data_IF_029716786709
#
_entry.id   IF_029716786709
#
_cell.length_a   1.000
_cell.length_b   1.000
_cell.length_c   1.000
_cell.angle_alpha   90.00
_cell.angle_beta   90.00
_cell.angle_gamma   90.00
#
_symmetry.space_group_name_H-M   'P 1'
#
loop_
_entity.id
_entity.type
_entity.pdbx_description
1 polymer ?
#
# COMPACT_ATOMS: atom_id res chain seq x y z
N UNK A 1 -13.26 -0.39 -20.57
CA UNK A 1 -14.11 -1.42 -21.98
C UNK A 1 -14.39 -2.96 -21.84
N UNK A 2 -15.19 -3.28 -21.62
CA UNK A 2 -15.56 -4.90 -21.60
C UNK A 2 -13.95 -5.60 -22.49
N UNK A 3 -13.88 -6.52 -21.48
CA UNK A 3 -12.61 -7.58 -21.95
C UNK A 3 -13.47 -8.69 -22.53
N UNK A 4 -12.57 -8.40 -24.05
CA UNK A 4 -13.17 -9.76 -24.63
C UNK A 4 -12.08 -10.76 -25.06
N UNK A 5 -12.45 -11.79 -24.35
CA UNK A 5 -11.48 -13.11 -24.76
C UNK A 5 -10.99 -13.13 -26.17
N UNK A 6 -9.38 -13.41 -26.26
CA UNK A 6 -9.30 -13.70 -27.68
C UNK A 6 -10.01 -14.98 -28.06
N UNK A 7 -10.57 -14.97 -29.65
CA UNK A 7 -10.86 -15.98 -30.12
C UNK A 7 -9.62 -17.39 -30.18
N UNK A 8 -10.29 -18.52 -29.82
CA UNK A 8 -9.37 -19.74 -29.02
C UNK A 8 -8.08 -20.45 -31.06
N UNK A 9 -8.43 -19.70 -31.62
CA UNK A 9 -7.49 -19.64 -32.77
C UNK A 9 -6.37 -19.66 -32.96
N UNK A 10 -5.32 -18.57 -31.65
CA UNK A 10 -4.20 -18.40 -31.84
C UNK A 10 -3.68 -18.06 -30.53
N UNK A 11 -3.68 -18.90 -29.75
CA UNK A 11 -2.84 -18.92 -28.45
C UNK A 11 -1.27 -18.72 -28.63
N UNK A 12 -0.76 -17.91 -28.87
CA UNK A 12 0.48 -17.21 -29.43
C UNK A 12 1.44 -17.70 -27.74
N UNK A 13 2.54 -18.69 -27.71
CA UNK A 13 3.61 -18.53 -27.03
C UNK A 13 4.01 -17.28 -26.06
N UNK A 14 3.90 -16.49 -26.87
CA UNK A 14 3.65 -15.00 -25.61
C UNK A 14 2.96 -14.51 -25.11
N UNK A 15 1.21 -15.73 -24.84
CA UNK A 15 0.38 -15.14 -24.13
C UNK A 15 0.55 -15.51 -22.55
N UNK A 16 1.63 -16.68 -21.97
CA UNK A 16 1.63 -17.16 -21.13
C UNK A 16 3.33 -16.96 -20.47
N UNK A 17 3.72 -16.05 -21.29
CA UNK A 17 5.23 -15.66 -21.27
C UNK A 17 5.37 -14.43 -19.53
N UNK A 18 5.52 -15.20 -18.71
CA UNK A 18 5.57 -14.55 -17.11
C UNK A 18 6.99 -14.09 -16.76
N UNK A 19 7.89 -13.93 -17.75
CA UNK A 19 9.08 -13.30 -17.46
C UNK A 19 9.42 -12.13 -17.59
N UNK A 20 10.28 -11.55 -16.75
CA UNK A 20 10.16 -10.12 -16.10
C UNK A 20 10.33 -9.31 -17.75
N UNK A 21 10.42 -7.83 -17.52
CA UNK A 21 11.14 -7.51 -18.81
C UNK A 21 12.12 -7.03 -18.46
N UNK A 22 12.83 -6.89 -19.60
CA UNK A 22 14.22 -6.43 -19.18
C UNK A 22 14.39 -4.65 -18.96
N UNK A 23 13.45 -4.14 -19.22
CA UNK A 23 13.45 -2.72 -19.13
C UNK A 23 13.67 -2.41 -17.13
N UNK A 24 12.53 -3.62 -16.92
CA UNK A 24 12.71 -3.53 -15.28
C UNK A 24 13.70 -4.09 -14.41
N UNK A 25 14.69 -4.70 -15.66
CA UNK A 25 15.63 -5.55 -14.76
C UNK A 25 16.59 -5.12 -13.84
N UNK A 26 17.13 -3.44 -14.03
CA UNK A 26 17.97 -2.41 -13.46
C UNK A 26 17.31 -2.14 -12.23
N UNK A 27 16.20 -1.73 -12.32
CA UNK A 27 15.34 -1.76 -11.04
C UNK A 27 15.25 -2.52 -9.95
N UNK A 28 15.12 -3.82 -10.86
CA UNK A 28 15.32 -5.39 -9.65
C UNK A 28 16.07 -5.41 -8.92
N UNK A 29 17.23 -5.21 -9.83
CA UNK A 29 18.47 -5.07 -8.94
C UNK A 29 18.82 -4.80 -8.27
N UNK A 30 18.71 -3.38 -8.30
CA UNK A 30 18.90 -1.97 -7.27
C UNK A 30 18.00 -2.63 -6.20
N UNK A 31 16.63 -2.88 -5.98
CA UNK A 31 15.93 -3.39 -4.81
C UNK A 31 16.54 -4.61 -4.43
N UNK A 32 16.77 -5.69 -5.35
CA UNK A 32 17.83 -6.82 -4.03
C UNK A 32 18.81 -6.35 -3.72
N UNK A 33 19.37 -5.58 -4.35
CA UNK A 33 20.75 -5.21 -3.88
C UNK A 33 20.93 -4.17 -2.55
N UNK A 34 19.61 -3.38 -2.76
CA UNK A 34 19.36 -2.46 -1.50
C UNK A 34 18.89 -3.48 -0.21
N UNK A 35 17.66 -4.12 -0.44
CA UNK A 35 17.16 -5.39 0.56
C UNK A 35 18.14 -6.18 0.64
N UNK A 36 18.90 -6.42 0.34
CA UNK A 36 20.37 -7.43 1.13
C UNK A 36 21.32 -6.42 1.78
N UNK A 37 21.95 -5.15 1.65
CA UNK A 37 23.07 -4.27 1.92
C UNK A 37 22.13 -3.20 2.81
N UNK A 38 20.92 -3.13 3.00
CA UNK A 38 20.43 -1.95 3.36
C UNK A 38 19.39 -2.63 4.43
N UNK A 39 17.97 -2.95 3.82
CA UNK A 39 17.33 -3.09 4.60
C UNK A 39 17.25 -4.45 5.76
N UNK A 40 17.93 -5.87 5.53
CA UNK A 40 17.96 -6.49 6.06
C UNK A 40 19.03 -6.33 7.54
N UNK A 41 20.01 -5.31 7.85
CA UNK A 41 21.06 -4.79 8.46
C UNK A 41 20.26 -4.43 9.24
N UNK A 42 19.52 -2.99 9.23
CA UNK A 42 18.62 -2.09 9.19
C UNK A 42 17.29 -2.68 9.98
N UNK A 43 16.84 -3.23 9.67
CA UNK A 43 15.67 -4.65 9.98
C UNK A 43 16.32 -5.08 11.64
N UNK A 44 17.37 -5.76 11.92
CA UNK A 44 18.29 -6.55 13.09
C UNK A 44 18.36 -5.36 13.83
N UNK A 45 18.93 -3.92 13.09
CA UNK A 45 18.76 -2.32 14.31
C UNK A 45 17.48 -2.29 14.80
N UNK A 46 16.08 -2.57 14.20
CA UNK A 46 14.93 -2.15 14.80
C UNK A 46 14.56 -3.29 15.47
N UNK A 47 14.70 -4.57 15.23
CA UNK A 47 14.06 -5.90 16.68
C UNK A 47 14.99 -5.63 17.35
N UNK A 48 16.37 -5.08 17.34
CA UNK A 48 17.33 -5.03 18.72
C UNK A 48 16.72 -3.93 19.11
N UNK A 49 16.32 -2.89 18.81
CA UNK A 49 15.84 -1.31 19.57
C UNK A 49 14.35 -1.70 20.29
N UNK A 50 14.06 -2.59 19.40
CA UNK A 50 11.81 -3.11 20.17
C UNK A 50 12.19 -4.02 21.06
N UNK A 51 13.50 -4.64 21.54
CA UNK A 51 13.43 -5.76 22.31
C UNK A 51 12.82 -5.25 24.06
N UNK A 52 11.91 -6.00 24.70
CA UNK A 52 11.42 -5.28 26.03
C UNK A 52 10.45 -4.25 26.30
N UNK A 53 9.90 -3.96 24.74
CA UNK A 53 8.76 -3.06 24.54
C UNK A 53 7.40 -4.01 25.14
N UNK A 54 6.72 -3.27 25.66
CA UNK A 54 5.31 -4.03 26.27
C UNK A 54 4.15 -3.44 25.18
N UNK A 55 4.36 -2.38 24.56
CA UNK A 55 2.99 -1.59 24.06
C UNK A 55 3.20 -2.24 22.51
N UNK A 56 2.38 -2.72 21.60
CA UNK A 56 2.62 -3.26 20.55
C UNK A 56 2.12 -2.19 19.43
N UNK A 57 1.57 -0.76 20.17
CA UNK A 57 1.46 0.34 19.42
C UNK A 57 2.39 1.47 19.04
N UNK A 58 3.15 1.28 19.87
CA UNK A 58 4.08 2.42 20.10
C UNK A 58 5.44 1.99 19.32
N UNK A 59 6.40 2.96 19.44
CA UNK A 59 8.05 2.25 18.75
C UNK A 59 8.79 2.83 20.14
N UNK A 60 9.96 1.78 20.42
CA UNK A 60 11.59 2.34 21.27
C UNK A 60 12.23 3.13 20.59
N UNK A 61 12.33 3.98 20.91
CA UNK A 61 13.73 4.84 20.81
C UNK A 61 14.76 4.25 19.81
N UNK A 62 14.94 4.66 18.66
CA UNK A 62 16.24 3.70 17.82
C UNK A 62 15.29 2.96 16.36
N UNK A 63 13.95 2.39 16.67
CA UNK A 63 13.30 1.61 15.95
C UNK A 63 12.95 2.39 14.72
N UNK A 64 12.69 4.03 15.03
CA UNK A 64 12.04 5.08 14.10
C UNK A 64 13.02 5.20 13.26
N UNK A 65 14.20 5.74 14.28
CA UNK A 65 15.88 6.20 13.44
C UNK A 65 16.24 4.82 12.61
N UNK A 66 16.25 3.49 13.13
CA UNK A 66 16.28 2.76 12.19
C UNK A 66 15.18 2.93 10.65
N UNK A 67 13.93 2.62 10.85
CA UNK A 67 13.56 2.75 9.54
C UNK A 67 13.95 4.10 8.79
N UNK A 68 13.83 5.68 9.36
CA UNK A 68 14.45 6.59 8.44
C UNK A 68 15.29 6.44 8.23
N UNK A 69 16.50 5.90 8.65
CA UNK A 69 17.95 5.50 7.71
C UNK A 69 17.59 4.99 6.54
N UNK A 70 16.44 3.62 6.70
CA UNK A 70 16.46 3.08 5.30
C UNK A 70 15.55 4.14 4.54
N UNK A 71 15.26 4.47 4.59
CA UNK A 71 14.02 5.42 4.05
C UNK A 71 14.89 6.74 3.27
N UNK A 72 15.73 6.97 3.48
CA UNK A 72 16.77 8.33 3.54
C UNK A 72 17.61 7.39 2.59
N UNK A 73 18.40 6.34 2.94
CA UNK A 73 18.91 5.43 1.92
C UNK A 73 18.18 5.38 0.71
N UNK A 74 17.28 4.90 0.53
CA UNK A 74 16.29 4.51 -0.50
C UNK A 74 15.92 5.77 -1.40
N UNK A 75 15.70 7.15 -0.53
CA UNK A 75 15.66 7.92 -1.35
C UNK A 75 16.70 8.63 -2.30
N UNK A 76 18.06 8.37 -1.54
CA UNK A 76 19.18 8.75 -1.86
C UNK A 76 19.84 7.87 -3.42
N UNK A 77 19.10 7.01 -3.65
CA UNK A 77 19.47 6.24 -4.31
C UNK A 77 18.45 5.91 -5.72
N UNK A 78 17.04 6.52 -5.15
CA UNK A 78 16.16 6.68 -6.10
C UNK A 78 14.90 5.40 -6.36
N UNK A 79 15.23 5.05 -5.44
CA UNK A 79 14.18 3.68 -4.86
C UNK A 79 13.00 4.31 -3.91
N UNK A 80 11.72 5.19 -4.72
CA UNK A 80 11.29 5.67 -3.61
C UNK A 80 10.05 5.52 -4.80
N UNK A 81 8.57 4.94 -4.09
CA UNK A 81 7.24 5.46 -4.68
C UNK A 81 7.13 4.55 -6.08
N UNK A 82 8.20 3.55 -6.36
CA UNK A 82 8.08 2.66 -7.88
C UNK A 82 7.06 2.11 -7.95
N UNK A 83 6.69 2.23 -6.68
CA UNK A 83 4.83 1.30 -7.05
C UNK A 83 3.82 1.85 -8.09
N UNK A 84 3.69 3.44 -8.07
CA UNK A 84 2.72 4.28 -8.62
C UNK A 84 2.90 3.14 -9.97
N UNK A 85 1.72 3.07 -10.80
CA UNK A 85 1.60 2.45 -12.18
C UNK A 85 1.73 3.75 -13.45
N UNK A 86 1.79 4.86 -13.15
CA UNK A 86 1.90 5.95 -13.62
C UNK A 86 3.52 6.35 -13.85
N UNK A 87 4.12 6.29 -15.16
CA UNK A 87 5.51 6.98 -15.43
C UNK A 87 5.44 7.77 -14.95
N UNK A 88 4.93 9.33 -14.92
CA UNK A 88 4.91 10.53 -14.36
C UNK A 88 4.97 10.86 -12.79
N UNK A 89 4.18 9.69 -12.32
CA UNK A 89 4.46 9.86 -10.43
C UNK A 89 5.29 8.61 -9.86
N UNK A 90 5.83 7.32 -10.94
CA UNK A 90 6.41 6.23 -10.38
C UNK A 90 7.41 6.02 -11.55
N UNK A 91 7.34 4.40 -11.83
CA UNK A 91 8.05 3.91 -12.80
C UNK A 91 7.67 3.45 -13.61
N UNK A 92 6.18 3.39 -13.90
CA UNK A 92 5.37 2.52 -14.87
C UNK A 92 5.58 1.26 -15.06
N UNK A 93 5.87 0.80 -13.90
CA UNK A 93 5.94 -0.81 -14.15
C UNK A 93 4.40 -1.85 -14.30
N UNK A 94 4.86 -2.78 -15.21
CA UNK A 94 3.78 -3.79 -15.59
C UNK A 94 3.64 -4.57 -14.24
N UNK A 95 2.37 -4.82 -13.73
CA UNK A 95 2.40 -5.54 -12.56
C UNK A 95 3.15 -6.89 -12.28
N UNK A 96 3.06 -7.44 -13.81
CA UNK A 96 4.24 -8.69 -13.75
C UNK A 96 5.49 -8.30 -13.38
N UNK A 97 6.29 -6.91 -14.01
CA UNK A 97 7.62 -6.85 -13.32
C UNK A 97 7.87 -6.30 -11.77
N UNK A 98 6.73 -5.71 -11.56
CA UNK A 98 6.47 -4.76 -10.09
C UNK A 98 6.21 -6.72 -9.13
N UNK A 99 5.38 -7.34 -9.84
CA UNK A 99 5.48 -8.59 -8.97
C UNK A 99 7.11 -9.27 -8.40
N UNK A 100 8.08 -9.37 -9.30
CA UNK A 100 9.28 -9.73 -8.82
C UNK A 100 9.73 -8.65 -8.17
N UNK A 101 9.73 -7.73 -8.05
CA UNK A 101 10.29 -6.51 -7.01
C UNK A 101 9.70 -6.89 -5.80
N UNK A 102 8.24 -6.98 -5.25
CA UNK A 102 7.42 -7.03 -4.80
C UNK A 102 8.08 -8.23 -4.02
N UNK A 103 8.43 -9.84 -4.52
CA UNK A 103 9.36 -10.41 -4.30
C UNK A 103 10.50 -10.24 -3.70
N UNK A 104 11.52 -9.83 -3.66
CA UNK A 104 12.09 -9.00 -2.76
C UNK A 104 11.97 -8.35 -2.05
N UNK A 105 11.29 -6.92 -1.88
CA UNK A 105 10.60 -6.43 -0.87
C UNK A 105 10.31 -7.34 0.28
N UNK A 106 9.61 -8.27 -0.19
CA UNK A 106 8.94 -9.39 1.02
C UNK A 106 9.87 -10.25 1.53
N UNK A 107 11.24 -10.02 1.20
CA UNK A 107 12.76 -10.88 2.19
C UNK A 107 12.89 -10.66 3.43
N UNK A 108 12.52 -9.00 3.41
CA UNK A 108 12.55 -8.18 4.62
C UNK A 108 11.02 -7.30 5.48
N UNK A 109 10.82 -7.25 6.46
CA UNK A 109 9.51 -7.01 6.54
C UNK A 109 9.40 -5.41 6.35
N UNK A 110 10.77 -4.47 6.62
CA UNK A 110 10.47 -3.13 6.39
C UNK A 110 10.54 -2.72 5.02
N UNK A 111 11.19 -3.87 4.59
CA UNK A 111 12.03 -2.84 2.94
C UNK A 111 10.79 -2.55 2.07
N UNK A 112 9.68 -2.69 2.52
CA UNK A 112 8.43 -2.45 1.44
C UNK A 112 8.31 -0.86 2.19
N UNK A 113 8.59 -0.35 3.33
CA UNK A 113 8.61 0.48 3.94
C UNK A 113 9.51 1.46 3.78
N UNK A 114 10.50 1.15 3.84
CA UNK A 114 11.58 1.91 3.46
C UNK A 114 12.13 2.70 2.69
N UNK A 115 10.89 1.95 1.45
CA UNK A 115 11.05 2.23 -0.11
C UNK A 115 9.40 3.36 -0.57
N UNK A 116 8.85 3.21 0.27
CA UNK A 116 7.61 3.85 0.39
C UNK A 116 6.71 3.26 -0.54
N UNK A 117 6.59 1.90 -0.45
CA UNK A 117 5.91 0.82 -1.30
C UNK A 117 5.15 -0.29 -0.14
N UNK A 118 5.04 0.09 1.16
CA UNK A 118 4.13 -0.77 1.73
C UNK A 118 2.44 -0.60 1.47
N UNK A 119 2.22 -2.05 1.76
CA UNK A 119 0.32 -1.48 1.96
C UNK A 119 0.34 -1.66 2.94
N UNK A 120 -0.83 -0.67 3.72
CA UNK A 120 -2.12 -0.29 2.74
C UNK A 120 -1.81 0.91 1.76
N UNK A 121 -0.67 1.76 2.59
CA UNK A 121 -0.50 2.65 1.26
C UNK A 121 -0.36 2.68 0.24
N UNK A 122 0.15 1.85 -0.27
CA UNK A 122 0.38 1.71 -2.08
C UNK A 122 -1.58 2.10 -2.43
N UNK A 123 -2.33 1.37 -1.98
CA UNK A 123 -3.53 1.24 -2.42
C UNK A 123 -4.34 2.88 -2.34
N UNK A 124 -3.62 3.45 -1.18
CA UNK A 124 -4.72 4.35 -0.67
C UNK A 124 -4.49 5.52 -1.22
N UNK A 125 -2.73 5.95 -1.49
CA UNK A 125 -2.30 6.26 -2.48
C UNK A 125 -2.94 6.63 -4.11
N UNK A 126 -2.46 5.49 -4.56
CA UNK A 126 -3.75 5.34 -5.40
C UNK A 126 -4.96 5.68 -5.68
N UNK A 127 -6.01 5.53 -4.35
CA UNK A 127 -7.37 6.02 -4.35
C UNK A 127 -7.16 7.77 -4.33
N UNK A 128 -6.22 8.11 -3.89
CA UNK A 128 -6.23 9.30 -3.36
C UNK A 128 -5.60 10.21 -5.16
N UNK A 129 -4.80 9.63 -5.97
CA UNK A 129 -4.83 10.15 -6.77
C UNK A 129 -5.61 10.02 -7.82
N UNK A 130 -6.32 8.87 -8.08
CA UNK A 130 -7.27 9.23 -9.04
C UNK A 130 -8.85 9.78 -8.76
N UNK A 131 -9.29 9.52 -7.29
CA UNK A 131 -10.48 10.61 -6.93
C UNK A 131 -10.22 11.24 -5.97
N UNK A 132 -9.41 11.43 -5.32
CA UNK A 132 -9.32 12.68 -4.42
C UNK A 132 -9.45 14.05 -5.23
N UNK A 133 -9.96 15.06 -3.73
CA UNK A 133 -9.92 16.56 -4.70
C UNK A 133 -8.63 16.92 -4.56
N UNK A 134 -8.14 18.56 -5.31
CA UNK A 134 -7.17 18.95 -5.01
C UNK A 134 -6.74 19.23 -3.52
N UNK A 135 -7.95 19.52 -2.61
CA UNK A 135 -7.37 19.87 -1.38
C UNK A 135 -6.90 18.70 -0.61
N UNK A 136 -7.67 17.36 -0.41
CA UNK A 136 -7.34 15.76 -0.73
C UNK A 136 -6.04 15.50 -0.66
N UNK A 137 -5.73 15.55 -2.08
CA UNK A 137 -4.10 15.32 -2.24
C UNK A 137 -3.48 16.20 -1.74
N UNK A 138 -3.41 17.54 -1.84
CA UNK A 138 -2.36 18.30 -0.83
C UNK A 138 -2.12 17.83 0.77
N UNK A 139 -3.36 17.67 1.14
CA UNK A 139 -3.74 17.75 2.35
C UNK A 139 -2.71 16.32 3.06
N UNK A 140 -3.50 14.76 2.16
CA UNK A 140 -3.22 13.40 2.50
C UNK A 140 -1.96 12.87 1.41
N UNK A 141 -2.78 12.89 0.36
CA UNK A 141 -1.55 12.32 -0.92
C UNK A 141 -0.24 12.72 -0.64
N UNK A 142 0.24 14.06 -0.74
CA UNK A 142 1.55 14.42 -0.48
C UNK A 142 2.44 13.86 0.32
N UNK A 143 1.59 14.09 1.53
CA UNK A 143 2.76 13.56 2.60
C UNK A 143 2.45 12.58 2.88
N UNK A 144 1.82 11.19 2.43
CA UNK A 144 1.87 9.78 2.00
C UNK A 144 3.09 9.71 1.35
N UNK A 145 2.84 10.41 -0.06
CA UNK A 145 3.78 9.80 -1.19
C UNK A 145 5.45 10.85 -0.52
N UNK A 146 5.35 11.01 0.66
CA UNK A 146 6.69 11.91 1.53
C UNK A 146 6.92 11.21 2.30
N UNK A 147 6.76 10.04 2.85
CA UNK A 147 6.21 8.85 3.79
C UNK A 147 5.84 9.27 5.15
N UNK A 148 5.70 10.72 5.05
CA UNK A 148 5.72 11.41 6.31
C UNK A 148 4.63 10.98 7.19
N UNK A 149 3.53 10.13 6.81
CA UNK A 149 2.48 9.43 7.52
C UNK A 149 1.73 8.68 7.01
N UNK A 150 1.65 7.62 7.43
CA UNK A 150 1.17 6.00 7.20
C UNK A 150 -0.93 6.55 7.28
N UNK A 151 -0.93 5.12 6.67
CA UNK A 151 -2.61 5.15 6.22
C UNK A 151 -2.92 3.80 6.84
N UNK A 152 -4.36 3.79 6.62
CA UNK A 152 -4.76 2.21 7.02
C UNK A 152 -6.28 2.20 6.15
N UNK A 153 -6.59 0.79 6.00
CA UNK A 153 -7.75 0.24 5.09
C UNK A 153 -8.78 -0.36 5.48
N UNK A 154 -10.09 0.30 5.73
CA UNK A 154 -11.09 -0.11 6.25
C UNK A 154 -12.19 -0.93 6.20
N UNK A 155 -11.59 -1.89 5.85
CA UNK A 155 -12.60 -3.08 5.22
C UNK A 155 -13.72 -3.94 5.82
N UNK A 156 -12.90 -4.73 6.61
CA UNK A 156 -12.74 -5.98 7.55
C UNK A 156 -14.03 -5.73 8.63
N UNK A 157 -15.12 -5.92 8.77
CA UNK A 157 -15.95 -6.50 9.54
C UNK A 157 -16.45 -7.83 10.35
N UNK A 158 -16.51 -7.84 11.97
CA UNK A 158 -16.58 -8.91 12.55
C UNK A 158 -17.78 -9.46 12.28
N UNK A 159 -18.13 -10.76 12.64
CA UNK A 159 -19.17 -11.52 12.15
C UNK A 159 -19.81 -11.48 10.93
N UNK A 160 -19.11 -11.03 9.73
CA UNK A 160 -19.80 -11.55 8.37
C UNK A 160 -18.30 -11.21 7.44
N UNK A 161 -18.77 -12.12 6.03
CA UNK A 161 -17.79 -12.26 5.21
C UNK A 161 -17.30 -10.86 4.46
N UNK A 162 -16.70 -10.15 4.99
CA UNK A 162 -16.85 -9.06 4.14
C UNK A 162 -15.60 -8.47 3.35
N UNK A 163 -14.91 -9.17 3.31
CA UNK A 163 -13.48 -9.31 1.93
C UNK A 163 -14.76 -9.59 0.46
N UNK A 164 -15.94 -9.97 0.63
CA UNK A 164 -16.85 -9.63 -0.44
C UNK A 164 -17.07 -8.34 -0.15
N UNK A 165 -17.18 -7.09 -0.51
CA UNK A 165 -17.59 -5.92 -0.42
C UNK A 165 -18.74 -5.80 -0.58
N UNK A 166 -19.91 -6.20 -0.95
CA UNK A 166 -21.37 -6.65 -1.10
C UNK A 166 -21.60 -6.58 0.36
N UNK A 167 -20.79 -7.64 1.36
CA UNK A 167 -21.14 -8.24 2.68
C UNK A 167 -21.63 -6.88 3.39
N UNK A 168 -20.44 -5.64 3.10
CA UNK A 168 -19.97 -4.55 4.56
C UNK A 168 -21.40 -4.23 4.82
N UNK A 169 -21.60 -4.18 6.15
CA UNK A 169 -22.66 -3.15 7.00
C UNK A 169 -22.25 -2.70 7.81
N UNK A 170 -20.75 -1.93 7.51
CA UNK A 170 -21.28 -0.46 7.68
C UNK A 170 -21.62 0.59 6.88
N UNK A 171 -22.57 1.30 7.89
CA UNK A 171 -23.34 2.46 7.17
C UNK A 171 -22.73 4.13 7.01
N UNK A 172 -22.74 4.52 6.30
CA UNK A 172 -22.77 5.90 6.16
C UNK A 172 -24.17 6.97 5.55
N UNK A 173 -24.34 7.76 6.71
CA UNK A 173 -25.59 8.66 6.64
C UNK A 173 -25.03 9.90 6.12
N UNK A 174 -25.84 11.17 5.16
CA UNK A 174 -25.51 12.30 4.85
C UNK A 174 -26.46 13.04 5.85
N UNK A 175 -25.54 13.81 6.94
CA UNK A 175 -26.57 14.84 7.89
C UNK A 175 -26.08 16.05 7.89
N UNK A 176 -26.51 16.93 7.30
CA UNK A 176 -26.23 18.12 6.23
C UNK A 176 -25.08 17.63 5.34
N UNK A 177 -24.02 18.43 5.79
CA UNK A 177 -22.40 18.59 5.10
C UNK A 177 -21.36 17.35 5.90
N UNK A 178 -21.83 16.52 6.96
CA UNK A 178 -21.52 15.48 7.44
C UNK A 178 -21.70 14.09 7.29
N UNK A 179 -20.98 13.27 6.76
CA UNK A 179 -21.24 11.81 6.71
C UNK A 179 -21.42 11.34 8.13
N UNK A 180 -22.24 10.82 8.53
CA UNK A 180 -22.12 10.01 9.91
C UNK A 180 -22.24 8.88 10.08
N UNK A 181 -20.98 8.04 10.09
CA UNK A 181 -20.71 6.68 9.74
C UNK A 181 -21.35 5.82 11.14
N UNK A 182 -21.98 4.58 10.92
CA UNK A 182 -22.29 3.72 11.87
C UNK A 182 -22.05 2.15 11.44
N UNK A 183 -21.03 1.43 12.76
CA UNK A 183 -20.92 0.33 12.56
C UNK A 183 -19.17 -0.09 13.07
N UNK A 184 -18.46 -1.29 12.80
CA UNK A 184 -17.40 -1.99 13.93
C UNK A 184 -16.35 -2.28 12.28
N UNK A 185 -15.38 -1.33 12.54
CA UNK A 185 -13.93 -2.96 11.98
C UNK A 185 -12.91 -3.09 12.51
N UNK A 186 -12.57 -4.41 11.85
CA UNK A 186 -11.74 -5.48 12.44
C UNK A 186 -10.70 -5.80 12.08
N UNK A 187 -9.66 -5.85 12.85
CA UNK A 187 -8.28 -6.48 11.78
C UNK A 187 -7.90 -5.63 10.86
N UNK A 188 -7.82 -4.02 11.30
CA UNK A 188 -7.28 -3.00 10.39
C UNK A 188 -5.84 -3.11 10.54
N UNK A 189 -5.09 -3.24 9.76
CA UNK A 189 -3.69 -3.06 9.68
C UNK A 189 -2.93 -2.13 9.58
N UNK A 190 -2.33 -1.45 10.81
CA UNK A 190 -1.77 0.33 10.78
C UNK A 190 -2.46 1.28 11.50
N UNK A 191 -3.65 0.93 11.79
CA UNK A 191 -4.95 1.18 12.19
C UNK A 191 -4.77 1.98 13.97
N UNK A 192 -3.48 0.95 14.33
CA UNK A 192 -3.10 1.51 15.93
C UNK A 192 -1.90 2.44 15.46
N UNK A 193 -1.44 2.34 14.36
CA UNK A 193 0.33 3.25 14.13
C UNK A 193 -0.20 4.61 14.66
N UNK A 194 1.12 5.11 15.78
CA UNK A 194 0.65 6.80 15.66
C UNK A 194 1.04 7.60 14.55
N UNK A 195 1.72 7.29 13.34
CA UNK A 195 1.65 7.78 12.55
C UNK A 195 0.56 7.66 10.83
N UNK A 196 -0.28 6.60 11.17
CA UNK A 196 -1.68 6.93 10.65
C UNK A 196 -2.84 8.08 11.35
N UNK A 197 -2.61 8.52 9.94
CA UNK A 197 -3.42 10.16 9.92
C UNK A 197 -4.47 9.69 8.96
N UNK A 198 -4.88 8.90 8.14
CA UNK A 198 -6.01 8.66 7.33
C UNK A 198 -6.50 7.36 7.22
N UNK A 199 -7.68 6.92 7.05
CA UNK A 199 -7.99 5.50 6.45
C UNK A 199 -9.18 5.79 5.89
N UNK A 200 -9.14 4.55 4.19
CA UNK A 200 -9.90 4.65 3.86
C UNK A 200 -11.09 3.81 4.52
N UNK A 201 -12.15 4.60 4.67
CA UNK A 201 -13.38 3.62 5.10
C UNK A 201 -14.42 2.67 4.19
N UNK A 202 -14.82 1.60 4.27
CA UNK A 202 -15.50 1.11 3.14
C UNK A 202 -17.01 1.00 3.82
N UNK A 203 -18.13 1.62 3.22
CA UNK A 203 -19.53 2.07 3.78
C UNK A 203 -20.40 1.42 3.04
N UNK A 204 -21.43 1.59 3.40
CA UNK A 204 -22.84 1.88 2.48
C UNK A 204 -23.70 2.93 2.54
N UNK A 205 -24.13 3.76 1.42
CA UNK A 205 -24.20 4.94 1.62
C UNK A 205 -25.94 4.94 1.11
N UNK A 206 -26.37 3.32 0.40
CA UNK A 206 -27.53 3.32 -0.27
C UNK A 206 -27.92 1.89 -0.04
N UNK A 207 -27.56 1.20 1.27
CA UNK A 207 -27.76 0.11 1.55
C UNK A 207 -28.95 -1.09 0.77
N UNK A 208 -29.74 -0.49 0.48
CA UNK A 208 -30.97 -0.87 -0.67
C UNK A 208 -30.72 -1.00 -1.75
N UNK A 209 -29.67 -0.32 -2.64
CA UNK A 209 -29.05 -0.12 -3.69
C UNK A 209 -28.99 -1.93 -4.39
N UNK A 210 -29.37 -2.19 -5.49
CA UNK A 210 -28.59 -3.26 -6.22
C UNK A 210 -26.88 -3.73 -6.15
N UNK A 211 -26.78 -4.75 -5.69
CA UNK A 211 -25.15 -5.21 -5.42
C UNK A 211 -24.54 -4.71 -6.89
N UNK A 212 -23.31 -3.99 -6.71
CA UNK A 212 -22.28 -3.09 -8.12
C UNK A 212 -23.30 -1.86 -8.67
N UNK A 213 -24.50 -1.36 -7.65
CA UNK A 213 -25.19 0.14 -8.24
C UNK A 213 -24.50 1.49 -7.22
#
# INVERSE_FOLDING_TARGET
MPYTAPSTGEMNDDMFDLRMSEEARPLYDQVKAFVQNTAIPLYEEYVEAGKGKTDPWSYAPGQLEALEKGKDAARKQGLWNFFLPDAETGEGLSNLDYAYIAAELGKCPLASEMMNCAAPDTGNMEVLERVGTPEQKEQWLKPLLEGKIRSAFAMTEPGIPSSDAKNVSTRAELDGDEWVINGEKFYISGAGDPRCKIMIVMVKTSPDAEPHK
#
